data_IF_779868451492
#
_entry.id   IF_779868451492
#
_cell.length_a   1.000
_cell.length_b   1.000
_cell.length_c   1.000
_cell.angle_alpha   90.00
_cell.angle_beta   90.00
_cell.angle_gamma   90.00
#
_symmetry.space_group_name_H-M   'P 1'
#
loop_
_entity.id
_entity.type
_entity.pdbx_description
1 polymer ?
#
# COMPACT_ATOMS: atom_id res chain seq x y z
N UNK A 1 -13.67 13.96 -3.26
CA UNK A 1 -13.86 12.77 -3.26
C UNK A 1 -13.87 12.37 -1.71
N UNK A 2 -14.25 11.46 -1.55
CA UNK A 2 -14.27 10.54 0.08
C UNK A 2 -13.49 9.43 -0.39
N UNK A 3 -12.40 8.76 0.13
CA UNK A 3 -11.52 7.41 0.48
C UNK A 3 -12.82 6.04 0.42
N UNK A 4 -12.86 5.34 -0.28
CA UNK A 4 -13.86 4.54 -0.59
C UNK A 4 -13.39 2.82 -0.29
N UNK A 5 -11.92 2.94 -0.49
CA UNK A 5 -11.07 1.99 -0.17
C UNK A 5 -10.32 1.62 0.31
N UNK A 6 -9.78 0.79 1.41
CA UNK A 6 -8.61 1.51 2.45
C UNK A 6 -8.09 0.04 2.19
N UNK A 7 -6.46 -0.05 1.67
CA UNK A 7 -5.40 -0.67 2.04
C UNK A 7 -4.97 -1.28 3.08
N UNK A 8 -4.89 -2.30 3.90
CA UNK A 8 -4.38 -2.53 4.92
C UNK A 8 -3.06 -3.64 5.18
N UNK A 9 -2.66 -3.67 3.29
CA UNK A 9 -1.31 -4.97 3.48
C UNK A 9 -0.05 -3.84 3.67
N UNK A 10 0.66 -4.77 3.85
CA UNK A 10 2.12 -3.96 3.80
C UNK A 10 2.61 -3.78 2.05
N UNK A 11 3.71 -3.00 2.28
CA UNK A 11 4.56 -3.18 1.00
C UNK A 11 5.29 -4.64 0.51
N UNK A 12 5.12 -5.00 -0.72
CA UNK A 12 5.51 -6.30 -1.35
C UNK A 12 4.58 -7.13 -1.46
N UNK A 13 3.43 -6.86 -0.51
CA UNK A 13 2.35 -7.71 -1.01
C UNK A 13 1.17 -7.77 -2.15
N UNK A 14 2.29 -6.98 -3.41
CA UNK A 14 1.65 -6.68 -4.72
C UNK A 14 0.77 -5.61 -4.61
N UNK A 15 1.14 -4.78 -3.73
CA UNK A 15 0.03 -3.35 -3.45
C UNK A 15 0.09 -2.06 -5.12
N UNK A 16 1.43 -2.64 -5.52
CA UNK A 16 1.33 -1.94 -6.78
C UNK A 16 0.55 -2.45 -8.06
N UNK A 17 0.14 -3.70 -8.44
CA UNK A 17 -0.67 -4.62 -8.87
C UNK A 17 -2.05 -4.12 -8.65
N UNK A 18 -2.28 -3.73 -7.25
CA UNK A 18 -3.63 -3.61 -6.76
C UNK A 18 -3.84 -2.60 -6.64
N UNK A 19 -3.00 -1.37 -6.67
CA UNK A 19 -3.43 0.02 -6.97
C UNK A 19 -3.37 0.22 -8.71
N UNK A 20 -2.52 -0.17 -9.32
CA UNK A 20 -3.08 -0.04 -10.93
C UNK A 20 -4.52 -1.12 -11.21
N UNK A 21 -5.17 -2.05 -10.51
CA UNK A 21 -6.68 -3.19 -10.40
C UNK A 21 -7.49 -1.73 -10.00
N UNK A 22 -7.50 -1.27 -8.72
CA UNK A 22 -8.44 -0.34 -8.54
C UNK A 22 -8.79 0.96 -9.49
N UNK A 23 -7.84 1.15 -9.79
CA UNK A 23 -7.32 2.49 -10.74
C UNK A 23 -8.31 2.48 -12.11
N UNK A 24 -7.93 0.90 -12.48
CA UNK A 24 -8.75 0.29 -13.65
C UNK A 24 -10.58 0.14 -13.40
N UNK A 25 -10.56 -0.65 -12.42
CA UNK A 25 -11.94 -0.52 -11.80
C UNK A 25 -13.14 1.00 -11.33
N UNK A 26 -12.17 1.94 -11.69
CA UNK A 26 -12.74 3.17 -11.46
C UNK A 26 -12.26 3.82 -10.04
N UNK A 27 -12.17 3.39 -9.11
CA UNK A 27 -11.66 3.60 -7.85
C UNK A 27 -10.52 4.64 -8.09
N UNK A 28 -10.09 5.22 -8.80
CA UNK A 28 -8.98 5.81 -8.54
C UNK A 28 -9.12 7.68 -8.72
N UNK A 29 -8.03 8.28 -8.32
CA UNK A 29 -7.02 8.04 -8.10
C UNK A 29 -6.71 7.45 -6.85
N UNK A 30 -5.89 6.32 -6.54
CA UNK A 30 -5.27 5.44 -6.01
C UNK A 30 -4.10 5.78 -5.10
N UNK A 31 -3.95 6.37 -4.17
CA UNK A 31 -2.73 6.59 -3.54
C UNK A 31 -1.91 5.71 -2.84
N UNK A 32 -0.29 5.87 -2.85
CA UNK A 32 0.61 4.83 -2.82
C UNK A 32 1.47 5.37 -2.25
N UNK A 33 2.79 4.60 -2.30
CA UNK A 33 4.47 5.86 -1.59
C UNK A 33 4.82 6.10 -2.49
N UNK A 34 4.91 5.74 -3.74
CA UNK A 34 4.90 6.40 -5.18
C UNK A 34 4.47 8.05 -5.22
N UNK A 35 2.98 8.25 -4.82
CA UNK A 35 2.46 9.29 -4.59
C UNK A 35 2.65 10.32 -3.67
N UNK A 36 3.24 10.00 -2.42
CA UNK A 36 4.34 10.80 -1.51
C UNK A 36 5.44 11.31 -2.01
N UNK A 37 6.42 10.53 -2.63
CA UNK A 37 7.61 10.69 -2.97
C UNK A 37 7.83 11.71 -4.18
N UNK A 38 6.76 12.45 -5.15
CA UNK A 38 6.83 13.71 -5.61
C UNK A 38 6.08 14.32 -5.62
N UNK A 39 5.37 14.51 -4.17
CA UNK A 39 4.31 14.98 -4.26
C UNK A 39 4.28 16.20 -2.36
N UNK A 40 5.31 17.55 -2.35
CA UNK A 40 5.54 18.29 -1.02
C UNK A 40 4.49 18.06 -0.54
N UNK A 41 3.05 18.08 -0.34
CA UNK A 41 2.11 18.44 -0.21
C UNK A 41 1.61 17.17 0.62
N UNK A 42 1.82 15.94 0.15
CA UNK A 42 1.81 14.71 0.99
C UNK A 42 2.84 14.80 2.00
N UNK A 43 4.29 14.56 1.66
CA UNK A 43 5.20 14.82 2.75
C UNK A 43 5.20 15.70 3.49
N UNK A 44 4.94 17.14 3.53
CA UNK A 44 3.98 17.38 4.40
C UNK A 44 3.09 16.98 5.78
N UNK A 45 2.36 16.30 4.75
CA UNK A 45 0.87 15.75 6.14
C UNK A 45 1.52 14.27 6.76
N UNK A 46 2.43 13.62 6.02
CA UNK A 46 3.47 12.52 6.81
C UNK A 46 4.06 12.75 7.75
N UNK A 47 4.74 13.60 7.46
CA UNK A 47 5.42 14.62 8.12
C UNK A 47 5.69 14.86 9.87
N UNK A 48 3.91 15.57 9.26
CA UNK A 48 2.99 16.22 10.78
C UNK A 48 2.81 14.75 11.48
N UNK A 49 2.39 13.53 10.93
CA UNK A 49 2.14 12.67 11.74
C UNK A 49 3.32 11.83 12.47
N UNK A 50 4.40 11.91 11.55
CA UNK A 50 5.78 11.61 12.13
C UNK A 50 5.84 12.32 13.28
N UNK A 51 5.54 13.22 13.49
CA UNK A 51 5.73 14.59 14.66
C UNK A 51 4.78 14.27 16.03
N UNK A 52 3.96 13.73 15.83
CA UNK A 52 2.85 13.12 15.89
C UNK A 52 1.65 14.59 16.83
N UNK A 53 1.93 14.79 15.58
CA UNK A 53 0.64 16.48 15.45
C UNK A 53 -0.75 15.88 14.74
N UNK A 54 -2.20 16.61 15.25
CA UNK A 54 -3.38 15.93 14.29
C UNK A 54 -3.30 16.24 13.32
N UNK A 55 -3.38 15.15 12.50
CA UNK A 55 -3.79 15.48 10.89
C UNK A 55 -5.33 14.64 10.82
N UNK A 56 -5.79 15.70 9.71
CA UNK A 56 -6.84 15.32 9.17
C UNK A 56 -6.69 14.28 7.74
N UNK A 57 -7.43 13.21 8.30
CA UNK A 57 -7.31 12.09 7.11
C UNK A 57 -8.34 12.12 5.89
N UNK A 58 -9.41 13.34 6.32
CA UNK A 58 -9.98 14.10 4.84
C UNK A 58 -9.39 14.77 3.65
N UNK A 59 -8.43 15.65 4.21
CA UNK A 59 -7.37 16.25 3.68
C UNK A 59 -6.17 15.54 3.39
N UNK A 60 -5.60 14.53 4.09
CA UNK A 60 -4.36 13.73 3.40
C UNK A 60 -4.70 13.03 2.28
N UNK A 61 -6.08 12.60 2.74
CA UNK A 61 -6.56 11.31 1.13
C UNK A 61 -7.38 12.74 -0.12
N UNK A 62 -7.82 13.78 -0.05
CA UNK A 62 -8.44 14.56 -0.97
C UNK A 62 -8.21 14.11 -2.41
N UNK A 63 -9.14 13.89 -2.87
CA UNK A 63 -9.13 13.77 -4.92
C UNK A 63 -8.33 12.11 -5.05
N UNK A 64 -7.94 11.66 -3.66
CA UNK A 64 -7.92 9.69 -4.03
C UNK A 64 -9.26 9.16 -3.58
N UNK A 65 -9.90 7.88 -4.47
CA UNK A 65 -10.90 6.67 -4.45
C UNK A 65 -10.20 6.01 -3.20
N UNK A 66 -9.27 5.52 -3.34
CA UNK A 66 -8.41 4.55 -2.94
C UNK A 66 -6.95 4.82 -2.32
N UNK A 67 -6.65 4.24 -1.22
CA UNK A 67 -4.94 3.64 -1.12
C UNK A 67 -4.49 2.41 -0.76
N UNK A 68 -3.34 2.21 -1.02
CA UNK A 68 -3.08 1.05 -0.64
C UNK A 68 -1.26 1.23 -0.56
N UNK A 69 -0.73 0.37 0.32
CA UNK A 69 0.76 0.50 0.28
C UNK A 69 1.04 1.41 1.36
N UNK A 70 2.51 1.65 1.68
CA UNK A 70 2.81 2.47 3.06
C UNK A 70 2.42 3.94 2.01
N UNK A 71 2.69 4.72 2.85
CA UNK A 71 2.77 4.93 3.98
C UNK A 71 0.56 4.68 4.74
N UNK A 72 0.74 4.72 4.23
CA UNK A 72 -1.31 4.90 4.43
C UNK A 72 -1.79 3.34 5.31
N UNK A 73 -0.78 2.30 4.81
CA UNK A 73 -1.56 1.03 5.57
C UNK A 73 -0.80 0.83 6.76
N UNK A 74 0.12 1.93 7.61
CA UNK A 74 0.71 2.56 8.69
C UNK A 74 -0.88 3.11 9.80
N UNK A 75 -1.59 3.57 9.43
CA UNK A 75 -2.52 4.02 9.49
C UNK A 75 -3.79 3.39 9.29
N UNK A 76 -4.30 2.77 8.75
CA UNK A 76 -5.10 1.59 8.34
C UNK A 76 -6.47 1.58 9.58
N UNK A 77 -6.10 1.58 10.42
CA UNK A 77 -7.07 1.29 11.32
C UNK A 77 -7.44 2.81 11.51
N UNK A 78 -7.11 4.06 12.11
CA UNK A 78 -7.39 5.74 11.84
C UNK A 78 -8.25 5.54 10.26
N UNK A 79 -7.82 5.12 9.01
CA UNK A 79 -8.74 5.60 8.30
C UNK A 79 -10.39 4.60 8.37
N UNK A 80 -10.10 3.30 8.62
CA UNK A 80 -11.42 2.59 8.73
C UNK A 80 -12.34 3.09 9.74
N UNK A 81 -11.92 3.78 10.39
CA UNK A 81 -12.42 4.75 11.51
C UNK A 81 -12.89 6.27 11.07
N UNK A 82 -12.60 7.02 10.18
CA UNK A 82 -12.75 8.08 9.25
C UNK A 82 -13.20 7.80 8.41
N UNK A 83 -13.29 7.00 7.78
CA UNK A 83 -13.98 6.43 6.41
C UNK A 83 -14.84 5.27 6.75
N UNK A 84 -15.98 5.29 7.46
CA UNK A 84 -16.71 4.16 8.31
C UNK A 84 -17.43 3.00 6.62
N UNK A 85 -17.56 3.96 5.76
CA UNK A 85 -18.14 3.04 4.72
C UNK A 85 -16.73 2.65 3.52
N UNK A 86 -15.65 3.15 4.00
CA UNK A 86 -14.54 2.77 3.47
C UNK A 86 -14.65 1.12 2.95
N UNK A 87 -14.66 0.02 2.15
CA UNK A 87 -14.38 -1.32 1.97
C UNK A 87 -12.86 -1.52 2.33
N UNK A 88 -12.26 -2.17 3.00
CA UNK A 88 -10.78 -2.37 3.74
C UNK A 88 -10.63 -3.88 2.61
N UNK A 89 -8.98 -3.43 2.37
CA UNK A 89 -8.60 -4.46 0.76
C UNK A 89 -7.13 -4.76 1.49
N UNK A 90 -7.19 -6.27 2.25
CA UNK A 90 -6.13 -6.36 2.64
C UNK A 90 -5.09 -7.58 1.66
N UNK A 91 -4.36 -6.55 1.11
CA UNK A 91 -3.31 -7.72 0.82
C UNK A 91 -1.98 -8.32 1.12
N UNK A 92 -2.24 -9.80 1.17
CA UNK A 92 -1.42 -10.58 2.46
C UNK A 92 -0.49 -11.62 0.75
N UNK A 93 0.45 -12.03 1.78
CA UNK A 93 1.03 -13.23 1.13
C UNK A 93 1.91 -13.93 2.27
N UNK A 94 2.15 -15.19 1.75
CA UNK A 94 2.92 -16.33 2.77
C UNK A 94 4.18 -15.46 3.41
N UNK A 95 4.09 -15.38 4.78
CA UNK A 95 5.33 -14.55 5.70
C UNK A 95 7.03 -15.01 5.14
N UNK A 96 6.90 -16.01 4.64
CA UNK A 96 8.37 -16.30 4.33
C UNK A 96 8.28 -15.55 3.06
N UNK A 97 7.38 -15.83 1.92
CA UNK A 97 8.11 -15.23 0.60
C UNK A 97 7.50 -14.03 0.85
N UNK A 98 6.39 -13.37 1.84
CA UNK A 98 6.83 -11.45 2.10
C UNK A 98 8.49 -11.09 2.38
N UNK A 99 8.81 -11.58 3.62
CA UNK A 99 9.94 -11.45 4.09
C UNK A 99 11.37 -11.65 3.07
N UNK A 100 11.53 -12.44 1.82
CA UNK A 100 11.99 -12.44 0.89
C UNK A 100 12.15 -11.63 -0.06
N UNK A 101 10.92 -10.85 -0.16
CA UNK A 101 10.46 -9.64 -1.26
C UNK A 101 11.08 -8.57 -0.16
N UNK A 102 10.42 -8.45 0.86
CA UNK A 102 10.61 -7.14 1.70
C UNK A 102 12.10 -6.75 2.16
N UNK A 103 13.09 -8.16 2.53
CA UNK A 103 14.35 -8.15 2.72
C UNK A 103 14.92 -7.71 1.62
N UNK A 104 14.84 -8.82 0.32
CA UNK A 104 15.97 -8.25 -0.70
C UNK A 104 15.66 -6.57 -1.77
N UNK A 105 14.36 -5.85 -0.99
CA UNK A 105 14.15 -4.60 -1.50
C UNK A 105 14.14 -3.57 -0.49
N UNK A 106 12.80 -3.33 0.31
CA UNK A 106 12.43 -1.93 0.87
C UNK A 106 13.33 -2.50 2.02
N UNK A 107 13.85 -3.35 2.88
CA UNK A 107 14.90 -3.73 3.68
C UNK A 107 15.87 -3.47 3.84
N UNK A 108 16.43 -3.30 2.38
CA UNK A 108 17.69 -3.74 1.98
C UNK A 108 18.25 -1.97 1.79
N UNK A 109 17.10 -1.41 0.98
CA UNK A 109 17.21 0.11 1.60
C UNK A 109 17.56 0.72 2.58
N UNK A 110 16.51 0.04 3.48
CA UNK A 110 16.57 0.99 4.80
C UNK A 110 17.96 0.35 5.44
N UNK A 111 18.52 -0.59 5.47
CA UNK A 111 19.80 -1.06 6.14
C UNK A 111 20.87 0.09 5.55
N UNK A 112 20.90 0.69 4.16
CA UNK A 112 21.65 1.18 3.74
C UNK A 112 21.64 2.68 3.56
N UNK A 113 20.08 3.27 3.49
CA UNK A 113 19.86 4.65 3.41
C UNK A 113 20.95 5.82 3.76
N UNK A 114 21.59 5.42 4.84
CA UNK A 114 22.51 6.79 5.24
C UNK A 114 24.10 6.23 4.43
N UNK A 115 24.01 5.91 3.74
CA UNK A 115 25.27 5.78 2.90
C UNK A 115 25.12 6.25 1.19
N UNK A 116 23.46 6.97 1.01
CA UNK A 116 23.25 7.48 -0.18
C UNK A 116 23.19 8.86 0.31
N UNK A 117 23.86 9.09 -0.94
CA UNK A 117 23.69 11.02 -1.11
C UNK A 117 23.07 11.09 -2.09
N UNK A 118 21.87 11.64 -0.99
CA UNK A 118 20.50 12.13 -1.31
C UNK A 118 20.20 13.88 -1.47
N UNK A 119 19.36 13.99 -2.13
CA UNK A 119 19.02 15.85 -1.98
C UNK A 119 17.99 15.79 -0.95
N UNK A 120 18.28 16.77 -0.36
CA UNK A 120 17.60 17.37 0.44
C UNK A 120 16.30 16.84 1.19
N UNK A 121 15.32 16.96 -0.05
CA UNK A 121 13.80 17.25 0.39
C UNK A 121 13.52 15.09 0.12
N UNK A 122 14.41 14.84 -0.48
CA UNK A 122 14.50 13.18 -0.27
C UNK A 122 14.67 12.77 0.64
N UNK A 123 15.85 13.42 1.35
CA UNK A 123 15.98 12.56 2.61
C UNK A 123 15.28 12.96 3.99
N UNK A 124 14.83 14.27 3.46
CA UNK A 124 13.65 14.05 4.46
C UNK A 124 12.59 13.46 5.02
N UNK A 125 11.75 12.92 3.65
CA UNK A 125 10.67 12.36 3.11
C UNK A 125 11.45 10.86 3.86
N UNK A 126 12.19 10.32 3.37
CA UNK A 126 13.00 9.16 3.83
C UNK A 126 13.20 8.91 5.62
N UNK A 127 13.79 9.97 6.13
CA UNK A 127 13.59 9.84 7.32
C UNK A 127 12.58 9.69 7.98
N UNK A 128 11.39 10.45 7.41
CA UNK A 128 9.42 10.58 8.02
C UNK A 128 9.09 8.71 7.75
N UNK A 129 9.42 8.43 6.71
CA UNK A 129 9.29 7.02 6.50
C UNK A 129 9.80 6.20 7.46
N UNK A 130 11.34 6.10 7.73
CA UNK A 130 12.07 5.62 8.28
C UNK A 130 11.32 5.48 10.48
N UNK A 131 10.96 6.68 10.00
CA UNK A 131 10.45 6.91 11.43
C UNK A 131 8.78 5.71 11.88
N UNK A 132 7.98 6.51 10.86
CA UNK A 132 6.47 5.63 10.67
C UNK A 132 6.29 4.07 10.53
N UNK A 133 7.55 3.50 9.31
CA UNK A 133 7.13 2.57 8.75
C UNK A 133 8.29 1.60 9.87
N UNK A 134 10.15 2.11 10.00
CA UNK A 134 10.47 0.90 10.66
C UNK A 134 10.55 1.21 11.93
N UNK A 135 10.51 2.02 12.77
CA UNK A 135 10.55 2.12 14.07
C UNK A 135 9.62 1.95 14.64
N UNK A 136 8.21 2.89 14.07
CA UNK A 136 6.93 2.48 15.02
C UNK A 136 6.10 1.25 15.07
N UNK A 137 6.09 1.12 13.47
CA UNK A 137 5.35 0.16 12.84
C UNK A 137 6.01 -1.52 12.91
N UNK A 138 7.39 -1.16 12.42
CA UNK A 138 8.59 -2.88 12.47
C UNK A 138 8.75 -3.05 13.90
N UNK A 139 9.67 -1.90 14.12
CA UNK A 139 10.37 -2.06 15.37
C UNK A 139 11.58 -2.60 14.93
N UNK A 140 12.07 -2.19 13.95
CA UNK A 140 13.96 -2.67 13.10
C UNK A 140 14.11 -3.12 11.61
N UNK A 141 14.68 -3.18 11.47
CA UNK A 141 15.44 -4.02 9.97
C UNK A 141 15.64 -5.70 10.24
N UNK A 142 15.50 -6.35 11.37
CA UNK A 142 15.82 -7.49 11.30
C UNK A 142 14.60 -8.84 11.19
N UNK A 143 14.68 -9.82 10.64
CA UNK A 143 13.91 -10.66 10.02
C UNK A 143 12.75 -10.96 11.15
N UNK A 144 13.17 -10.72 12.68
CA UNK A 144 12.46 -11.19 13.61
C UNK A 144 11.13 -10.22 14.02
N UNK A 145 11.77 -8.75 14.61
CA UNK A 145 11.03 -7.70 14.30
C UNK A 145 9.63 -7.78 12.99
N UNK A 146 10.68 -7.66 11.37
CA UNK A 146 9.27 -7.68 10.89
C UNK A 146 8.47 -8.70 10.29
N UNK A 147 9.01 -10.13 10.65
CA UNK A 147 7.79 -11.01 10.24
C UNK A 147 6.80 -10.85 11.99
N UNK A 148 7.15 -10.63 12.82
CA UNK A 148 6.57 -10.30 14.34
C UNK A 148 5.24 -9.24 13.55
N UNK A 149 5.97 -7.98 13.07
CA UNK A 149 4.65 -7.26 13.01
C UNK A 149 3.86 -7.38 11.67
N UNK A 150 4.06 -7.94 10.85
CA UNK A 150 3.67 -8.41 9.40
C UNK A 150 2.63 -9.31 10.26
N UNK A 151 2.58 -10.61 10.75
CA UNK A 151 1.82 -11.33 11.50
C UNK A 151 0.67 -10.38 12.43
N UNK A 152 1.56 -9.39 13.47
CA UNK A 152 0.32 -9.04 13.92
C UNK A 152 -0.58 -7.89 13.54
N UNK A 153 -0.27 -7.12 12.05
CA UNK A 153 -0.98 -6.10 11.43
C UNK A 153 -2.22 -7.29 10.59
N UNK A 154 -1.64 -8.50 10.11
CA UNK A 154 -2.48 -9.13 9.45
C UNK A 154 -3.54 -9.63 10.41
N UNK A 155 -3.42 -10.50 11.76
CA UNK A 155 -4.43 -10.56 12.43
C UNK A 155 -4.81 -9.56 13.06
N UNK A 156 -4.44 -7.94 13.57
CA UNK A 156 -5.37 -7.38 13.95
C UNK A 156 -6.51 -6.65 12.63
N UNK A 157 -5.93 -6.60 11.55
CA UNK A 157 -6.85 -6.52 10.73
C UNK A 157 -7.78 -7.18 10.22
N UNK A 158 -7.72 -8.62 10.63
CA UNK A 158 -9.03 -9.74 10.66
C UNK A 158 -9.89 -9.57 12.15
N UNK A 159 -9.56 -9.21 13.50
CA UNK A 159 -9.49 -9.12 14.51
C UNK A 159 -10.82 -7.86 14.34
N UNK A 160 -10.23 -6.46 13.53
CA UNK A 160 -10.83 -5.47 13.83
C UNK A 160 -12.11 -5.10 12.95
N UNK A 161 -11.86 -5.34 11.55
CA UNK A 161 -12.60 -5.27 10.17
C UNK A 161 -13.60 -6.23 10.02
N UNK A 162 -14.95 -5.98 10.67
CA UNK A 162 -16.16 -6.88 9.92
C UNK A 162 -15.55 -7.60 8.64
N UNK A 163 -16.64 -8.50 8.17
CA UNK A 163 -16.45 -9.56 6.93
C UNK A 163 -16.87 -9.21 5.76
N UNK A 164 -18.05 -8.23 5.87
CA UNK A 164 -18.96 -7.85 4.95
C UNK A 164 -17.63 -6.48 4.51
N UNK A 165 -17.19 -6.35 5.13
CA UNK A 165 -16.24 -4.89 4.79
C UNK A 165 -14.63 -5.07 4.73
N UNK A 166 -14.18 -6.04 4.67
CA UNK A 166 -12.91 -7.27 4.43
C UNK A 166 -12.89 -7.40 3.42
N UNK A 167 -12.40 -7.78 2.13
CA UNK A 167 -11.32 -8.47 1.25
C UNK A 167 -9.35 -8.79 1.87
N UNK A 168 -9.25 -10.34 2.21
CA UNK A 168 -8.20 -10.62 2.36
C UNK A 168 -7.67 -11.17 0.76
N UNK A 169 -6.76 -10.90 0.00
CA UNK A 169 -6.80 -10.53 -1.44
C UNK A 169 -5.04 -10.79 -1.54
N UNK A 170 -4.75 -11.56 -2.89
CA UNK A 170 -3.33 -11.86 -3.28
C UNK A 170 -3.89 -11.11 -4.93
N UNK A 171 -3.05 -10.85 -5.16
CA UNK A 171 -3.23 -10.41 -6.99
C UNK A 171 -3.01 -11.88 -8.00
N UNK A 172 -2.73 -12.99 -7.46
CA UNK A 172 -2.70 -14.02 -7.87
C UNK A 172 -4.05 -14.72 -8.06
N UNK A 173 -4.62 -14.07 -6.92
CA UNK A 173 -6.50 -14.57 -7.03
C UNK A 173 -6.90 -14.28 -8.07
N UNK A 174 -6.54 -13.31 -9.36
CA UNK A 174 -6.99 -12.78 -10.03
C UNK A 174 -8.18 -11.68 -10.41
N UNK A 175 -9.02 -11.42 -10.56
CA UNK A 175 -9.87 -10.02 -10.77
C UNK A 175 -11.10 -10.73 -10.46
N UNK A 176 -11.72 -12.06 -10.40
CA UNK A 176 -13.13 -12.09 -9.48
C UNK A 176 -13.41 -11.77 -8.29
N UNK A 177 -12.52 -12.31 -7.58
CA UNK A 177 -12.40 -11.93 -6.36
C UNK A 177 -12.81 -10.49 -5.55
N UNK A 178 -11.89 -9.46 -6.32
CA UNK A 178 -12.17 -8.40 -6.34
C UNK A 178 -12.88 -7.83 -6.84
N UNK A 179 -13.38 -7.85 -8.11
CA UNK A 179 -14.80 -7.39 -8.82
C UNK A 179 -15.81 -7.91 -7.84
N UNK A 180 -16.28 -9.13 -7.82
CA UNK A 180 -17.20 -9.32 -6.29
C UNK A 180 -17.38 -8.50 -5.27
N UNK A 181 -16.48 -8.30 -4.07
CA UNK A 181 -15.73 -7.51 -3.56
C UNK A 181 -16.28 -6.02 -3.63
N UNK A 182 -15.66 -5.43 -4.52
CA UNK A 182 -16.07 -3.97 -4.91
C UNK A 182 -17.52 -4.19 -5.89
N UNK A 183 -18.27 -4.87 -6.21
CA UNK A 183 -19.57 -4.83 -6.53
C UNK A 183 -19.38 -3.97 -7.48
N UNK A 184 -18.47 -4.39 -8.86
CA UNK A 184 -18.68 -3.85 -9.94
C UNK A 184 -18.37 -5.34 -11.45
N UNK A 185 -18.53 -4.99 -12.44
CA UNK A 185 -18.39 -6.08 -13.64
C UNK A 185 -17.42 -6.69 -13.75
N UNK A 186 -17.31 -7.61 -14.03
CA UNK A 186 -16.17 -9.19 -14.82
C UNK A 186 -16.06 -8.61 -16.21
N UNK A 187 -17.19 -8.45 -16.72
CA UNK A 187 -17.65 -7.85 -18.39
C UNK A 187 -15.95 -6.51 -18.46
N UNK A 188 -15.99 -5.98 -18.01
CA UNK A 188 -14.96 -5.05 -18.35
C UNK A 188 -13.13 -5.29 -18.56
N UNK A 189 -13.05 -6.32 -17.91
CA UNK A 189 -11.58 -6.94 -17.74
C UNK A 189 -11.65 -8.00 -19.36
N UNK A 190 -12.76 -8.69 -20.02
CA UNK A 190 -12.25 -9.16 -21.08
C UNK A 190 -12.04 -8.85 -22.74
N UNK A 191 -11.98 -7.62 -22.36
CA UNK A 191 -12.01 -6.51 -23.43
C UNK A 191 -9.98 -6.15 -23.26
N UNK A 192 -9.39 -5.97 -22.41
CA UNK A 192 -8.13 -5.85 -22.08
C UNK A 192 -6.94 -6.71 -21.60
N UNK A 193 -6.24 -6.83 -21.95
CA UNK A 193 -4.99 -7.71 -21.78
C UNK A 193 -4.47 -7.50 -20.62
N UNK A 194 -4.32 -8.64 -19.36
CA UNK A 194 -3.68 -8.03 -18.18
C UNK A 194 -2.32 -7.64 -18.23
N UNK A 195 -2.36 -6.49 -17.33
CA UNK A 195 -1.33 -5.66 -16.88
C UNK A 195 -0.03 -6.41 -17.37
N UNK A 196 0.25 -7.93 -16.81
CA UNK A 196 1.33 -8.80 -17.22
C UNK A 196 1.58 -8.84 -18.84
N UNK A 197 0.28 -9.22 -19.69
CA UNK A 197 0.83 -9.64 -20.81
C UNK A 197 0.75 -8.27 -21.29
N UNK A 198 0.73 -6.88 -21.11
CA UNK A 198 1.64 -5.83 -21.69
C UNK A 198 2.77 -5.63 -21.89
N UNK A 199 3.67 -6.25 -20.53
CA UNK A 199 5.01 -5.99 -20.70
C UNK A 199 5.60 -7.32 -21.48
N UNK A 200 4.58 -8.35 -22.06
CA UNK A 200 5.51 -9.19 -22.76
C UNK A 200 5.48 -8.67 -24.13
N UNK A 201 4.14 -7.91 -24.39
CA UNK A 201 3.85 -7.20 -25.89
C UNK A 201 5.37 -6.47 -26.21
N UNK A 202 5.94 -5.71 -24.79
CA UNK A 202 7.04 -4.64 -25.49
C UNK A 202 8.02 -5.21 -25.34
N UNK A 203 8.52 -6.54 -25.75
CA UNK A 203 9.99 -7.07 -26.11
C UNK A 203 9.76 -7.43 -27.22
N UNK A 204 11.49 -6.40 -27.83
CA UNK A 204 11.60 -6.28 -29.41
C UNK A 204 11.56 -7.82 -29.97
N UNK A 205 11.34 -8.23 -30.74
CA UNK A 205 11.70 -9.28 -31.56
C UNK A 205 13.13 -9.14 -32.31
N UNK A 206 14.14 -9.65 -31.44
CA UNK A 206 15.34 -9.60 -32.03
C UNK A 206 15.61 -10.74 -33.36
N UNK A 207 15.53 -10.26 -34.26
CA UNK A 207 16.20 -10.09 -35.46
C UNK A 207 17.61 -10.79 -35.84
#
# INVERSE_FOLDING_TARGET
MSLNIIGSGFGRTGTMSTKIALEYLGFGPCHHMTEVMGNPKQSAFWEAHAAENEVDWADVFSGYGAQVDFPGATVWHELSIAFPDAKVLHNERPEEDWWASYSGTINKFWQHRTQLDLPPPIAAIFETMDKIIVQDLIGGTDKDSAIKAYRRNNEKVRDTIPADRLLVFTPTDGWEPLCRFLEVDICLLYTSPSPRDRQKSRMPSSA
#
